data_IF_447260402300
#
_entry.id   IF_447260402300
#
_cell.length_a   1.000
_cell.length_b   1.000
_cell.length_c   1.000
_cell.angle_alpha   90.00
_cell.angle_beta   90.00
_cell.angle_gamma   90.00
#
_symmetry.space_group_name_H-M   'P 1'
#
loop_
_entity.id
_entity.type
_entity.pdbx_description
1 polymer ?
#
# COMPACT_ATOMS: atom_id res chain seq x y z
N UNK A 1 16.56 -1.56 5.16
CA UNK A 1 16.56 -2.77 4.65
C UNK A 1 15.84 -2.58 3.05
N UNK A 2 16.65 -3.25 2.16
CA UNK A 2 15.83 -3.07 0.66
C UNK A 2 15.63 -4.82 0.24
N UNK A 3 14.39 -5.07 0.49
CA UNK A 3 13.45 -6.54 0.39
C UNK A 3 13.55 -6.46 -1.34
N UNK A 4 13.70 -7.41 -1.85
CA UNK A 4 13.28 -7.86 -3.43
C UNK A 4 11.94 -8.67 -3.60
N UNK A 5 11.06 -7.78 -4.32
CA UNK A 5 9.96 -8.91 -4.04
C UNK A 5 9.41 -9.03 -5.70
N UNK A 6 8.56 -9.88 -6.02
CA UNK A 6 7.99 -9.80 -7.50
C UNK A 6 6.31 -9.93 -7.38
N UNK A 7 5.63 -9.07 -8.40
CA UNK A 7 4.11 -9.00 -8.53
C UNK A 7 3.97 -10.01 -9.54
N UNK A 8 3.64 -11.58 -9.78
CA UNK A 8 3.06 -12.20 -10.88
C UNK A 8 4.17 -12.58 -11.73
N UNK A 9 5.32 -12.24 -11.60
CA UNK A 9 6.33 -12.28 -12.66
C UNK A 9 7.26 -11.21 -13.12
N UNK A 10 6.63 -10.01 -12.49
CA UNK A 10 6.30 -8.54 -12.46
C UNK A 10 7.62 -7.80 -11.37
N UNK A 11 8.42 -6.95 -11.86
CA UNK A 11 9.74 -6.46 -11.05
C UNK A 11 8.80 -5.21 -10.81
N UNK A 12 7.75 -4.90 -11.21
CA UNK A 12 7.30 -3.14 -11.53
C UNK A 12 6.38 -3.59 -9.91
N UNK A 13 6.51 -3.41 -8.64
CA UNK A 13 5.70 -3.62 -7.36
C UNK A 13 5.33 -2.24 -7.53
N UNK A 14 6.14 -1.15 -7.61
CA UNK A 14 5.80 0.43 -7.00
C UNK A 14 4.37 0.54 -8.11
N UNK A 15 3.96 -0.35 -9.11
CA UNK A 15 2.20 -0.35 -9.40
C UNK A 15 1.47 -0.85 -8.42
N UNK A 16 1.59 -1.73 -7.62
CA UNK A 16 0.81 -2.77 -7.23
C UNK A 16 0.69 -2.22 -5.85
N UNK A 17 1.77 -1.49 -5.05
CA UNK A 17 1.82 -1.09 -4.14
C UNK A 17 1.98 0.29 -3.73
N UNK A 18 1.62 0.93 -2.64
CA UNK A 18 1.39 2.30 -2.75
C UNK A 18 2.67 2.18 -0.74
N UNK A 19 3.38 2.78 -0.76
CA UNK A 19 4.67 2.67 0.92
C UNK A 19 4.32 4.48 1.33
N UNK A 20 3.99 4.59 1.96
CA UNK A 20 4.18 6.03 2.73
C UNK A 20 4.32 5.59 4.22
N UNK A 21 4.95 6.79 4.88
CA UNK A 21 5.39 6.96 6.37
C UNK A 21 4.19 6.37 7.19
N UNK A 22 3.17 6.26 6.70
CA UNK A 22 1.86 6.19 7.64
C UNK A 22 1.15 4.87 7.44
N UNK A 23 0.85 4.46 6.14
CA UNK A 23 -0.03 3.43 5.52
C UNK A 23 0.87 2.94 4.61
N UNK A 24 0.72 1.25 4.27
CA UNK A 24 1.26 0.45 3.08
C UNK A 24 -0.43 0.63 2.51
N UNK A 25 -0.58 0.68 1.24
CA UNK A 25 -1.27 -0.18 -0.21
C UNK A 25 -0.82 -0.95 -0.65
N UNK A 26 -1.69 -1.94 -0.61
CA UNK A 26 -1.46 -3.18 -0.99
C UNK A 26 -2.71 -3.44 -2.37
N UNK A 27 -2.63 -4.19 -3.58
CA UNK A 27 -3.49 -4.59 -4.54
C UNK A 27 -4.05 -5.30 -4.15
N UNK A 28 -5.21 -5.58 -4.45
CA UNK A 28 -6.14 -6.70 -3.79
C UNK A 28 -6.02 -8.11 -5.22
N UNK A 29 -6.06 -9.25 -4.88
CA UNK A 29 -6.05 -9.95 -6.39
C UNK A 29 -4.75 -10.28 -7.08
N UNK A 30 -3.72 -10.04 -5.73
CA UNK A 30 -2.06 -10.81 -6.11
C UNK A 30 -1.75 -11.87 -5.43
N UNK A 31 -0.51 -12.66 -5.27
CA UNK A 31 -0.01 -13.88 -5.17
C UNK A 31 0.24 -13.16 -3.43
N UNK A 32 -0.33 -14.14 -2.25
CA UNK A 32 -0.52 -13.53 -1.04
C UNK A 32 1.03 -13.84 -1.02
N UNK A 33 2.44 -14.01 -1.74
CA UNK A 33 3.46 -14.47 -0.75
C UNK A 33 4.22 -12.96 -1.07
N UNK A 34 3.67 -11.44 -1.93
CA UNK A 34 3.60 -10.21 -2.05
C UNK A 34 3.09 -9.55 -0.36
N UNK A 35 2.17 -9.94 -0.36
CA UNK A 35 1.09 -9.24 1.10
C UNK A 35 2.55 -9.79 2.29
N UNK A 36 2.36 -11.26 2.41
CA UNK A 36 3.11 -11.70 3.72
C UNK A 36 4.54 -10.99 3.79
N UNK A 37 5.26 -10.55 2.38
CA UNK A 37 6.32 -9.66 2.53
C UNK A 37 6.31 -7.97 3.32
N UNK A 38 5.20 -7.32 2.88
CA UNK A 38 4.56 -6.39 3.73
C UNK A 38 4.77 -6.28 4.86
N UNK A 39 3.99 -7.82 5.27
CA UNK A 39 3.36 -7.93 6.45
C UNK A 39 4.01 -8.19 7.37
N UNK A 40 5.09 -9.10 7.06
CA UNK A 40 6.53 -8.99 7.41
C UNK A 40 7.50 -8.13 8.01
N UNK A 41 7.93 -6.96 7.02
CA UNK A 41 8.46 -5.81 7.12
C UNK A 41 7.96 -4.94 7.89
N UNK A 42 6.63 -4.56 7.57
CA UNK A 42 6.19 -3.52 7.99
C UNK A 42 4.60 -3.78 8.41
N UNK A 43 4.20 -4.45 9.57
CA UNK A 43 3.41 -4.59 10.03
C UNK A 43 3.51 -4.13 11.26
N UNK A 44 4.40 -4.16 12.08
CA UNK A 44 5.54 -3.92 13.28
C UNK A 44 5.68 -2.28 13.33
N UNK A 45 5.37 -1.24 12.14
CA UNK A 45 5.83 0.18 12.45
C UNK A 45 4.43 0.74 11.50
N UNK A 46 3.80 0.41 10.82
CA UNK A 46 3.05 0.95 9.53
C UNK A 46 1.68 -0.15 9.08
N UNK A 47 0.56 0.40 9.15
CA UNK A 47 -0.62 -0.68 8.81
C UNK A 47 -0.31 -0.56 7.28
N UNK A 48 -0.58 -2.52 7.31
CA UNK A 48 -0.96 -2.70 5.39
C UNK A 48 -2.30 -3.19 5.04
N UNK A 49 -2.89 -2.29 3.97
CA UNK A 49 -4.62 -2.25 3.95
C UNK A 49 -4.29 -2.74 2.36
N UNK A 50 -4.70 -3.87 2.44
CA UNK A 50 -5.12 -4.28 1.14
C UNK A 50 -6.83 -3.76 0.40
N UNK A 51 -6.65 -3.16 -0.58
CA UNK A 51 -7.27 -2.21 -1.27
C UNK A 51 -7.23 -2.43 -2.71
N UNK A 52 -8.61 -2.15 -3.18
CA UNK A 52 -8.92 -2.01 -5.14
C UNK A 52 -9.50 -0.63 -5.04
N UNK A 53 -8.97 0.23 -5.87
CA UNK A 53 -9.35 1.83 -6.47
C UNK A 53 -10.39 1.24 -8.09
N UNK A 54 -11.28 1.41 -7.77
CA UNK A 54 -12.17 1.48 -9.23
C UNK A 54 -12.21 0.19 -9.87
N UNK A 55 -12.01 -1.02 -8.71
CA UNK A 55 -11.66 -2.26 -9.39
C UNK A 55 -10.42 -2.83 -10.28
N UNK A 56 -9.52 -1.84 -9.95
CA UNK A 56 -8.04 -2.14 -10.53
C UNK A 56 -6.91 -2.27 -9.49
N UNK A 57 -6.11 -3.32 -10.24
CA UNK A 57 -4.75 -3.46 -9.32
C UNK A 57 -3.48 -2.65 -9.16
N UNK A 58 -4.12 -1.26 -10.17
CA UNK A 58 -2.96 -0.66 -9.98
C UNK A 58 -3.02 0.49 -9.67
N UNK A 59 -2.95 0.28 -7.84
CA UNK A 59 -2.97 1.37 -6.71
C UNK A 59 -1.75 2.40 -6.98
N UNK A 60 -0.79 1.38 -7.13
CA UNK A 60 0.24 2.46 -6.67
C UNK A 60 0.54 3.63 -8.12
N UNK A 61 0.37 3.39 -9.25
CA UNK A 61 -0.10 4.31 -10.27
C UNK A 61 -1.68 5.48 -9.97
N UNK A 62 -2.35 4.61 -9.48
CA UNK A 62 -3.82 5.90 -9.08
C UNK A 62 -3.82 6.79 -8.23
N UNK A 63 -3.14 6.26 -7.09
CA UNK A 63 -3.03 6.98 -5.95
C UNK A 63 -1.65 7.83 -5.57
N UNK A 64 -2.07 9.06 -5.43
CA UNK A 64 -0.91 9.90 -4.94
C UNK A 64 -1.09 10.17 -3.29
N UNK A 65 -0.43 9.63 -2.76
CA UNK A 65 -0.53 9.44 -1.08
C UNK A 65 0.88 10.43 -0.47
N UNK A 66 0.29 11.73 1.05
CA UNK A 66 1.68 11.66 1.52
C UNK A 66 0.85 11.82 3.06
N UNK A 67 1.66 11.26 3.74
CA UNK A 67 0.61 11.29 5.51
C UNK A 67 1.07 12.89 5.53
N UNK A 68 -0.38 13.38 5.26
CA UNK A 68 -1.09 14.53 5.70
C UNK A 68 -1.43 14.48 7.18
N UNK A 69 -1.48 14.70 8.34
CA UNK A 69 -2.06 14.51 10.05
C UNK A 69 -2.78 15.88 9.78
N UNK A 70 -3.98 15.97 9.09
CA UNK A 70 -5.18 16.78 9.37
C UNK A 70 -5.76 16.06 10.41
N UNK A 71 -5.15 16.99 11.50
CA UNK A 71 -5.71 16.67 12.63
C UNK A 71 -7.62 16.80 11.80
N UNK A 72 -8.72 15.92 12.67
CA UNK A 72 -10.13 16.01 12.57
C UNK A 72 -10.42 17.80 12.89
N UNK A 73 -10.68 18.70 12.23
CA UNK A 73 -11.23 19.94 12.20
C UNK A 73 -12.65 19.48 13.08
N UNK A 74 -13.06 19.64 14.08
CA UNK A 74 -14.73 19.24 14.58
C UNK A 74 -15.22 20.58 13.49
N UNK A 75 -15.81 20.40 12.42
CA UNK A 75 -16.84 21.20 11.94
C UNK A 75 -18.32 20.47 12.55
N UNK A 76 -18.16 20.90 13.78
CA UNK A 76 -19.65 21.37 14.80
C UNK A 76 -20.55 22.69 13.93
N UNK A 77 -21.01 22.46 13.03
CA UNK A 77 -21.93 23.98 12.78
C UNK A 77 -23.35 22.70 12.81
#
# INVERSE_FOLDING_TARGET
MATRIQFENNCEVGVFSKLTNAYCLVAIGGSENFYSTFESELADVIPVVKTSIGGTRIIGRLCVGKQEWTSPATHNH
#
